data_IF_792074038649
#
_entry.id   IF_792074038649
#
_cell.length_a   1.000
_cell.length_b   1.000
_cell.length_c   1.000
_cell.angle_alpha   90.00
_cell.angle_beta   90.00
_cell.angle_gamma   90.00
#
_symmetry.space_group_name_H-M   'P 1'
#
loop_
_entity.id
_entity.type
_entity.pdbx_description
1 polymer ?
#
# COMPACT_ATOMS: atom_id res chain seq x y z
N UNK A 1 1.86 8.16 3.72
CA UNK A 1 1.20 7.30 3.58
C UNK A 1 0.55 6.47 2.47
N UNK A 2 1.27 5.43 2.18
CA UNK A 2 0.68 4.63 0.94
C UNK A 2 -0.57 4.06 1.13
N UNK A 3 -1.71 4.57 0.04
CA UNK A 3 -3.50 3.68 0.53
C UNK A 3 -3.34 2.28 -0.55
N UNK A 4 -3.56 1.05 -0.22
CA UNK A 4 -3.92 0.04 -1.04
C UNK A 4 -5.32 0.55 -1.37
N UNK A 5 -5.94 0.91 -2.64
CA UNK A 5 -7.29 0.26 -3.03
C UNK A 5 -7.83 -1.12 -3.51
N UNK A 6 -8.14 -1.01 -1.94
CA UNK A 6 -8.49 -2.90 -2.10
C UNK A 6 -10.03 -3.16 -1.92
N UNK A 7 -10.89 -2.18 -1.64
CA UNK A 7 -12.56 -1.92 -2.16
C UNK A 7 -13.35 -1.83 -3.22
N UNK A 8 -14.00 -2.60 -3.71
CA UNK A 8 -14.67 -2.28 -5.29
C UNK A 8 -15.98 -1.22 -4.37
N UNK A 9 -16.14 0.02 -4.76
CA UNK A 9 -17.76 0.56 -4.27
C UNK A 9 -18.73 0.45 -5.46
N UNK A 10 -18.85 -0.54 -6.96
CA UNK A 10 -19.40 -0.99 -7.26
C UNK A 10 -20.00 -3.16 -6.90
N UNK A 11 -18.95 -3.18 -6.35
CA UNK A 11 -19.35 -4.43 -5.86
C UNK A 11 -19.58 -4.85 -4.27
N UNK A 12 -18.96 -3.59 -3.29
CA UNK A 12 -18.99 -3.55 -2.54
C UNK A 12 -18.25 -5.08 -1.52
N UNK A 13 -16.96 -5.10 -1.72
CA UNK A 13 -16.36 -6.50 -2.01
C UNK A 13 -15.04 -5.95 -1.72
N UNK A 14 -13.95 -6.19 -0.75
CA UNK A 14 -12.75 -6.48 -0.89
C UNK A 14 -11.84 -7.05 -2.25
N UNK A 15 -11.08 -6.82 -3.01
CA UNK A 15 -10.36 -7.19 -3.80
C UNK A 15 -8.82 -8.36 -3.27
N UNK A 16 -9.36 -9.28 -3.44
CA UNK A 16 -8.40 -10.48 -2.65
C UNK A 16 -7.22 -10.82 -3.41
N UNK A 17 -6.78 -9.11 -3.96
CA UNK A 17 -5.61 -10.00 -5.15
C UNK A 17 -4.42 -9.87 -4.66
N UNK A 18 -3.68 -11.15 -4.43
CA UNK A 18 -1.76 -11.22 -3.87
C UNK A 18 -1.13 -9.49 -4.05
N UNK A 19 -0.76 -8.94 -3.01
CA UNK A 19 -0.11 -7.50 -3.46
C UNK A 19 1.24 -7.73 -2.65
N UNK A 20 2.18 -8.20 -3.49
CA UNK A 20 3.51 -7.94 -2.71
C UNK A 20 3.76 -6.86 -2.55
N UNK A 21 4.84 -5.74 -1.23
CA UNK A 21 5.42 -4.47 -1.23
C UNK A 21 6.78 -5.31 -0.47
N UNK A 22 7.89 -4.22 -1.00
CA UNK A 22 9.04 -4.68 -0.77
C UNK A 22 9.43 -3.93 0.77
N UNK A 23 10.47 -4.36 1.46
CA UNK A 23 10.76 -3.45 2.79
C UNK A 23 11.53 -2.54 2.30
N UNK A 24 12.07 -2.13 1.46
CA UNK A 24 12.64 -0.58 0.98
C UNK A 24 12.00 -0.54 -0.25
N UNK A 25 11.54 0.63 -0.92
CA UNK A 25 10.49 1.60 -1.86
C UNK A 25 11.18 1.97 -2.50
N UNK A 26 11.90 2.22 -4.01
CA UNK A 26 12.84 3.24 -4.67
C UNK A 26 11.40 3.66 -5.11
N UNK A 27 11.62 4.87 -4.97
CA UNK A 27 10.95 5.80 -5.45
C UNK A 27 11.29 7.15 -7.03
N UNK A 28 12.57 6.45 -6.94
CA UNK A 28 13.18 7.13 -8.59
C UNK A 28 12.87 7.45 -9.49
N UNK A 29 11.91 5.62 -10.04
CA UNK A 29 11.26 5.88 -11.28
C UNK A 29 10.61 6.29 -11.08
N UNK A 30 9.36 7.65 -10.33
CA UNK A 30 8.93 7.87 -9.93
C UNK A 30 8.54 9.07 -10.57
N UNK A 31 9.94 9.91 -10.36
CA UNK A 31 10.32 11.11 -10.25
C UNK A 31 10.41 11.47 -11.67
N UNK A 32 10.37 13.07 -12.10
CA UNK A 32 11.22 13.70 -12.79
C UNK A 32 12.35 13.70 -13.24
N UNK A 33 12.89 13.62 -14.54
CA UNK A 33 13.92 13.83 -15.18
C UNK A 33 14.69 14.49 -14.00
N UNK A 34 15.92 14.56 -13.98
CA UNK A 34 17.02 15.75 -13.42
C UNK A 34 16.58 15.92 -11.65
N UNK A 35 15.85 15.69 -10.86
CA UNK A 35 15.85 15.24 -9.62
C UNK A 35 16.68 14.34 -8.64
N UNK A 36 17.74 15.13 -8.68
CA UNK A 36 18.60 14.16 -7.33
C UNK A 36 19.77 12.95 -8.36
N UNK A 37 20.45 12.75 -7.72
CA UNK A 37 21.15 11.29 -8.48
C UNK A 37 21.43 10.16 -7.82
N UNK A 38 20.77 9.38 -8.15
CA UNK A 38 20.83 7.96 -7.15
C UNK A 38 19.60 7.42 -6.84
N UNK A 39 19.47 6.28 -6.49
CA UNK A 39 17.85 5.95 -5.69
C UNK A 39 17.48 6.44 -4.60
N UNK A 40 16.29 6.53 -4.70
CA UNK A 40 15.43 7.49 -3.52
C UNK A 40 14.64 6.28 -2.44
N UNK A 41 15.20 5.93 -1.98
CA UNK A 41 14.91 4.72 -1.05
C UNK A 41 13.97 4.86 0.10
N UNK A 42 12.71 4.46 0.21
CA UNK A 42 12.19 4.64 1.70
C UNK A 42 11.62 3.13 2.25
N UNK A 43 11.82 3.16 3.62
CA UNK A 43 11.79 1.94 4.31
C UNK A 43 10.34 1.71 4.93
N UNK A 44 9.67 1.10 4.80
CA UNK A 44 8.56 0.61 4.99
C UNK A 44 8.59 0.56 6.61
N UNK A 45 7.60 1.43 7.61
CA UNK A 45 7.54 1.85 8.62
C UNK A 45 6.49 0.54 9.49
N UNK A 46 5.49 1.04 9.20
CA UNK A 46 4.03 0.19 9.53
C UNK A 46 3.12 -0.27 8.42
N UNK A 47 2.42 -1.64 8.33
CA UNK A 47 1.84 -2.01 7.40
C UNK A 47 -0.33 -1.86 8.51
N UNK A 48 -0.77 -0.94 8.04
CA UNK A 48 -2.42 -1.24 8.71
C UNK A 48 -2.90 -2.28 7.94
N UNK A 49 -3.91 -3.68 8.18
CA UNK A 49 -4.26 -4.39 7.49
C UNK A 49 -5.99 -4.21 8.13
N UNK A 50 -6.53 -4.86 7.55
CA UNK A 50 -7.83 -5.12 7.35
C UNK A 50 -8.46 -6.36 6.72
N UNK A 51 -8.56 -7.17 8.42
CA UNK A 51 -9.37 -8.16 7.99
C UNK A 51 -10.94 -8.54 8.08
N UNK A 52 -11.41 -9.03 7.07
CA UNK A 52 -13.61 -8.66 6.73
C UNK A 52 -13.17 -8.99 4.99
N UNK A 53 -14.60 -8.94 4.81
CA UNK A 53 -14.70 -8.89 3.20
C UNK A 53 -15.27 -7.25 2.44
N UNK A 54 -15.98 -6.95 3.69
CA UNK A 54 -16.68 -5.57 3.25
C UNK A 54 -16.08 -4.34 3.74
N UNK A 55 -15.96 -2.84 3.25
CA UNK A 55 -15.30 -1.85 3.70
C UNK A 55 -15.59 -1.55 5.45
N UNK A 56 -17.38 -1.74 5.17
CA UNK A 56 -18.42 -1.79 6.53
C UNK A 56 -18.05 -2.68 7.62
N UNK A 57 -17.92 -3.78 7.51
CA UNK A 57 -17.46 -4.53 8.68
C UNK A 57 -15.94 -5.23 8.75
N UNK A 58 -15.09 -5.25 9.35
CA UNK A 58 -13.79 -6.20 10.01
C UNK A 58 -13.10 -5.88 10.88
N UNK A 59 -12.17 -6.04 11.12
CA UNK A 59 -10.93 -5.72 12.26
C UNK A 59 -9.63 -5.20 11.63
N UNK A 60 -9.47 -4.22 12.27
CA UNK A 60 -8.48 -3.70 11.93
C UNK A 60 -6.98 -3.67 12.84
N UNK A 61 -6.28 -3.83 12.59
CA UNK A 61 -4.88 -4.16 13.01
C UNK A 61 -3.57 -3.45 12.42
N UNK A 62 -2.56 -3.68 13.33
CA UNK A 62 -1.23 -2.83 13.05
C UNK A 62 -0.40 -3.97 12.96
N UNK A 63 1.21 -3.91 12.13
CA UNK A 63 2.46 -4.54 12.29
C UNK A 63 3.40 -2.83 12.46
N UNK A 64 4.27 -2.30 13.41
CA UNK A 64 4.87 -1.26 13.45
C UNK A 64 6.49 -2.42 13.62
#
# INVERSE_FOLDING_TARGET
>A
MLVLKCFSALADIKVERDVRYPERLNLRPYLSRGVGVGPLLYRFYAVLVHAGCTCHRGHYFCYV
#
